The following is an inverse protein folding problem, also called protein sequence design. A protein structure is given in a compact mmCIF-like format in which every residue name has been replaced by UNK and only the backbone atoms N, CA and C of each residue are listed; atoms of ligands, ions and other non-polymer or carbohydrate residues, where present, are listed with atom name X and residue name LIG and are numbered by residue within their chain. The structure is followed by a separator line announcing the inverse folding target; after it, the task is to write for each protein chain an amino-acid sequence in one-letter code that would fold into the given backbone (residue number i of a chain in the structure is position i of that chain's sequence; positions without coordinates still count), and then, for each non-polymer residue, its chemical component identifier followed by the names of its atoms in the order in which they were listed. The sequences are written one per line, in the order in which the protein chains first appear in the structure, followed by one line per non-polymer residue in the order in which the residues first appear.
data_IF_220990569640
#
_entry.id   IF_220990569640
#
_cell.length_a   1.000
_cell.length_b   1.000
_cell.length_c   1.000
_cell.angle_alpha   90.00
_cell.angle_beta   90.00
_cell.angle_gamma   90.00
#
_symmetry.space_group_name_H-M   'P 1'
#
loop_
_entity.id
_entity.type
_entity.pdbx_description
1 polymer ?
#
# COMPACT_ATOMS: atom_id res chain seq x y z
N UNK A 1 2.17 -6.94 -19.80
CA UNK A 1 0.66 -6.66 -20.10
C UNK A 1 0.32 -5.85 -18.38
N UNK A 2 0.87 -6.09 -17.33
CA UNK A 2 0.43 -5.70 -15.98
C UNK A 2 1.86 -4.66 -15.62
N UNK A 3 2.78 -4.65 -16.54
CA UNK A 3 4.25 -3.45 -16.78
C UNK A 3 3.23 -2.13 -16.90
N UNK A 4 2.08 -2.24 -17.47
CA UNK A 4 1.51 -0.44 -17.97
C UNK A 4 1.20 -0.28 -16.75
N UNK A 5 0.39 -1.16 -16.01
CA UNK A 5 -0.09 -0.65 -14.66
C UNK A 5 0.80 -0.14 -13.62
N UNK A 6 1.49 -0.70 -13.38
CA UNK A 6 3.03 -0.32 -12.28
C UNK A 6 3.60 0.75 -13.31
N UNK A 7 3.72 1.10 -14.18
CA UNK A 7 4.05 2.04 -14.90
C UNK A 7 3.54 2.90 -14.60
N UNK A 8 1.93 2.94 -14.87
CA UNK A 8 1.26 4.49 -15.13
C UNK A 8 0.98 4.46 -13.31
N UNK A 9 1.30 4.22 -12.24
CA UNK A 9 1.16 4.40 -11.18
C UNK A 9 2.14 4.90 -10.56
N UNK A 10 3.52 4.49 -11.35
CA UNK A 10 4.41 4.91 -11.11
C UNK A 10 4.65 6.48 -11.23
N UNK A 11 4.28 6.74 -12.45
CA UNK A 11 4.11 7.93 -13.40
C UNK A 11 3.05 8.86 -12.69
N UNK A 12 2.04 8.47 -12.48
CA UNK A 12 0.78 9.34 -11.95
C UNK A 12 0.48 8.83 -10.55
N UNK A 13 1.24 8.68 -9.75
CA UNK A 13 1.07 8.29 -8.23
C UNK A 13 -0.27 8.48 -7.82
N UNK A 14 -1.16 7.88 -6.95
CA UNK A 14 -2.57 8.47 -6.59
C UNK A 14 -2.59 8.90 -5.08
N UNK A 15 -2.88 9.63 -5.20
CA UNK A 15 -3.10 10.01 -3.24
C UNK A 15 -1.78 10.81 -2.46
N UNK A 16 -0.50 11.08 -3.62
CA UNK A 16 0.67 11.15 -3.16
C UNK A 16 0.40 12.90 -2.33
N UNK A 17 1.56 13.03 -1.49
CA UNK A 17 2.00 14.25 -1.15
C UNK A 17 1.02 14.59 0.12
N UNK A 18 1.50 14.63 1.29
CA UNK A 18 1.45 14.54 2.82
C UNK A 18 -0.22 15.56 3.13
N UNK A 19 -0.73 15.19 3.60
CA UNK A 19 -1.85 15.88 3.79
C UNK A 19 -2.64 16.17 5.46
N UNK A 20 -3.25 17.28 5.87
CA UNK A 20 -3.67 17.19 7.46
C UNK A 20 -4.88 17.15 7.01
N UNK A 21 -5.67 16.36 8.33
CA UNK A 21 -5.14 15.52 9.43
C UNK A 21 -4.98 14.66 9.21
N UNK A 22 -4.16 13.88 10.32
CA UNK A 22 -4.34 12.25 10.16
C UNK A 22 -3.90 11.92 12.28
N UNK A 23 -4.85 10.84 12.08
CA UNK A 23 -4.44 10.40 13.01
C UNK A 23 -3.22 9.21 12.94
N UNK A 24 -2.33 8.91 12.39
CA UNK A 24 -1.59 8.16 11.93
C UNK A 24 -0.74 8.64 11.32
N UNK A 25 0.86 8.40 11.55
CA UNK A 25 1.71 8.87 10.93
C UNK A 25 3.14 7.62 11.16
N UNK A 26 3.93 6.93 10.23
CA UNK A 26 4.96 6.19 10.19
C UNK A 26 5.78 6.11 8.71
N UNK A 27 6.96 6.16 9.05
CA UNK A 27 8.25 6.18 8.69
C UNK A 27 8.55 4.98 8.41
N UNK A 28 8.79 3.99 7.07
CA UNK A 28 9.43 3.02 7.14
C UNK A 28 10.19 3.57 5.81
N UNK A 29 11.54 2.18 6.02
CA UNK A 29 12.47 2.39 5.13
C UNK A 29 12.58 0.78 4.44
N UNK A 30 13.25 0.34 3.34
CA UNK A 30 13.75 -0.41 2.91
C UNK A 30 15.13 -0.24 2.24
N UNK A 31 16.29 -0.99 3.09
CA UNK A 31 17.68 -0.13 3.24
C UNK A 31 18.04 -1.31 1.74
N UNK A 32 17.56 -2.07 1.47
CA UNK A 32 17.84 -2.86 0.59
C UNK A 32 17.91 -2.34 -0.83
N UNK A 33 16.79 -1.51 -1.35
CA UNK A 33 16.64 -1.02 -2.42
C UNK A 33 16.48 0.49 -2.34
N UNK A 34 16.91 0.98 -1.20
CA UNK A 34 17.15 2.25 -0.80
C UNK A 34 15.52 3.50 -0.74
N UNK A 35 14.17 2.37 -0.65
CA UNK A 35 13.42 2.51 -0.78
C UNK A 35 12.71 3.84 1.03
N UNK A 36 12.78 5.06 0.99
CA UNK A 36 11.57 5.55 1.93
C UNK A 36 10.41 6.06 1.96
N UNK A 37 9.48 5.76 3.07
CA UNK A 37 8.11 6.16 2.92
C UNK A 37 7.73 6.66 4.30
N UNK A 38 6.98 8.23 4.04
CA UNK A 38 6.06 8.48 4.97
C UNK A 38 4.96 8.25 4.80
N UNK A 39 4.14 7.85 5.58
CA UNK A 39 2.62 7.58 5.36
C UNK A 39 1.39 7.90 6.58
N UNK A 40 1.04 9.01 6.16
CA UNK A 40 -0.17 9.24 7.11
C UNK A 40 -1.49 8.67 6.42
N UNK A 41 -2.55 8.55 7.79
CA UNK A 41 -3.85 7.86 7.17
C UNK A 41 -4.93 8.82 8.82
N UNK A 42 -5.67 9.04 8.08
CA UNK A 42 -6.99 9.47 8.52
C UNK A 42 -8.40 8.73 8.58
N UNK A 43 -8.98 7.98 9.51
CA UNK A 43 -9.86 7.74 10.09
C UNK A 43 -10.90 8.39 10.19
N UNK A 44 -12.10 7.74 10.14
CA UNK A 44 -13.80 8.54 10.68
C UNK A 44 -13.80 8.72 12.03
N UNK A 45 -14.26 9.74 12.31
CA UNK A 45 -14.43 10.05 14.06
C UNK A 45 -14.50 8.84 14.90
N UNK A 46 -15.32 7.58 14.20
CA UNK A 46 -15.70 6.32 14.91
C UNK A 46 -14.64 5.52 14.66
N UNK A 47 -13.88 5.60 14.21
CA UNK A 47 -12.62 4.68 13.69
C UNK A 47 -13.10 3.41 12.69
N UNK A 48 -14.11 3.51 12.18
CA UNK A 48 -13.99 2.68 11.20
C UNK A 48 -13.82 2.38 9.93
N UNK A 49 -13.84 3.89 9.34
CA UNK A 49 -13.49 3.84 7.67
C UNK A 49 -12.40 4.86 7.78
N UNK A 50 -11.63 4.49 6.38
CA UNK A 50 -10.60 5.08 5.88
C UNK A 50 -10.43 6.56 5.22
N UNK A 51 -10.61 7.48 5.50
CA UNK A 51 -11.06 8.60 5.30
C UNK A 51 -10.02 9.06 3.92
N UNK A 52 -9.02 9.25 4.69
CA UNK A 52 -7.59 9.51 3.51
C UNK A 52 -5.84 8.86 3.73
N UNK A 53 -5.00 8.63 3.03
CA UNK A 53 -4.25 8.46 2.81
C UNK A 53 -3.15 9.01 2.43
N UNK A 54 -2.53 9.75 2.71
CA UNK A 54 -1.33 10.59 2.24
C UNK A 54 -0.08 9.88 2.61
N UNK A 55 0.84 10.19 1.51
CA UNK A 55 2.31 9.57 1.51
C UNK A 55 3.53 10.52 0.78
N UNK A 56 4.66 10.62 0.90
CA UNK A 56 5.93 11.09 0.47
C UNK A 56 6.48 9.93 0.23
N UNK A 57 6.75 9.12 -1.01
CA UNK A 57 7.53 7.63 -1.37
C UNK A 57 8.78 8.60 -1.77
N UNK A 58 10.15 7.66 -1.54
CA UNK A 58 11.43 7.80 -2.52
C UNK A 58 11.48 6.20 -2.56
N UNK A 59 12.32 6.35 -3.95
CA UNK A 59 12.91 5.09 -4.26
C UNK A 59 12.39 4.17 -5.48
N UNK A 60 12.53 2.77 -5.81
CA UNK A 60 12.47 2.40 -7.15
C UNK A 60 10.70 2.60 -7.47
N UNK A 61 10.29 2.05 -8.28
CA UNK A 61 9.10 1.84 -9.24
C UNK A 61 8.30 1.28 -8.63
N UNK A 62 8.79 0.06 -8.12
CA UNK A 62 7.91 -0.80 -7.72
C UNK A 62 7.38 -0.31 -6.22
N UNK A 63 8.35 0.00 -5.24
CA UNK A 63 7.28 0.29 -3.81
C UNK A 63 6.73 1.63 -4.18
N UNK A 64 7.11 2.75 -5.35
CA UNK A 64 6.04 4.32 -5.50
C UNK A 64 4.88 3.18 -6.12
N UNK A 65 4.75 2.65 -6.67
CA UNK A 65 3.45 1.70 -7.76
C UNK A 65 2.84 1.32 -6.83
N UNK A 66 2.90 0.44 -6.02
CA UNK A 66 2.45 -0.58 -5.07
C UNK A 66 1.51 0.64 -3.72
N UNK A 67 2.93 1.46 -3.73
CA UNK A 67 1.73 2.22 -2.27
C UNK A 67 0.63 3.07 -3.09
N UNK A 68 1.03 3.65 -4.44
CA UNK A 68 0.01 4.21 -5.49
C UNK A 68 -1.55 3.45 -5.35
N UNK A 69 -1.05 2.07 -5.64
CA UNK A 69 -2.14 1.15 -5.98
C UNK A 69 -2.96 1.00 -4.45
N UNK A 70 -2.05 0.56 -3.70
CA UNK A 70 -2.83 0.24 -2.00
C UNK A 70 -3.59 1.80 -1.83
N UNK A 71 -3.30 3.15 -2.03
CA UNK A 71 -3.93 4.29 -1.49
C UNK A 71 -5.41 4.27 -2.79
N UNK A 72 -5.49 3.98 -3.63
CA UNK A 72 -6.70 3.85 -4.31
C UNK A 72 -7.33 2.89 -3.95
N UNK A 73 -7.07 1.95 -3.24
CA UNK A 73 -7.74 0.69 -3.07
C UNK A 73 -8.24 0.99 -1.52
N UNK A 74 -7.96 1.23 -0.72
CA UNK A 74 -8.35 1.39 0.63
C UNK A 74 -8.50 2.76 1.06
N UNK A 75 -8.90 3.72 0.43
CA UNK A 75 -9.26 5.06 0.94
C UNK A 75 -10.67 5.23 0.01
N UNK A 76 -11.71 5.39 1.47
CA UNK A 76 -13.19 5.42 1.08
C UNK A 76 -13.79 4.24 1.81
N UNK A 77 -13.18 2.78 2.14
CA UNK A 77 -13.49 1.44 2.87
C UNK A 77 -13.43 1.60 4.37
N UNK A 78 -14.04 0.67 5.10
CA UNK A 78 -13.69 0.77 5.89
C UNK A 78 -12.23 -0.63 6.32
N UNK A 79 -12.18 -0.21 7.85
CA UNK A 79 -10.53 -0.71 7.76
C UNK A 79 -10.87 -1.98 7.78
N UNK A 80 -11.76 -2.78 8.36
CA UNK A 80 -12.03 -4.12 7.72
C UNK A 80 -11.65 -4.71 6.94
N UNK A 81 -12.56 -3.96 5.94
CA UNK A 81 -12.38 -4.19 3.99
C UNK A 81 -10.87 -4.07 3.61
N UNK A 82 -10.47 -3.14 4.38
CA UNK A 82 -8.66 -2.56 4.17
C UNK A 82 -7.99 -3.34 4.27
N UNK A 83 -8.28 -4.87 5.63
CA UNK A 83 -7.26 -5.06 5.89
C UNK A 83 -7.20 -6.72 5.78
N UNK A 84 -8.57 -6.71 4.68
CA UNK A 84 -8.83 -8.13 4.02
C UNK A 84 -8.13 -7.92 2.45
N UNK A 85 -7.92 -6.36 1.91
CA UNK A 85 -6.95 -6.32 0.98
C UNK A 85 -5.77 -6.83 1.14
N UNK A 86 -5.01 -6.19 2.21
CA UNK A 86 -3.97 -6.31 2.51
C UNK A 86 -3.73 -7.72 2.51
N UNK A 87 -4.11 -8.47 3.24
CA UNK A 87 -3.91 -10.19 3.57
C UNK A 87 -4.01 -10.61 2.16
N UNK A 88 -4.75 -10.25 1.08
CA UNK A 88 -5.17 -10.87 0.04
C UNK A 88 -3.55 -10.07 -0.59
N UNK A 89 -3.09 -9.17 -0.82
CA UNK A 89 -2.22 -8.66 -1.24
C UNK A 89 -1.10 -9.55 -0.98
N UNK A 90 -0.85 -9.20 0.15
CA UNK A 90 0.38 -10.31 0.87
C UNK A 90 0.60 -11.45 0.43
N UNK A 91 -0.51 -12.43 0.84
CA UNK A 91 -0.70 -13.50 0.50
C UNK A 91 -0.17 -14.24 -0.89
N UNK A 92 -0.56 -12.89 -2.36
CA UNK A 92 0.08 -12.86 -3.44
C UNK A 92 1.43 -12.78 -3.32
N UNK A 93 2.06 -11.59 -3.07
CA UNK A 93 3.04 -11.03 -3.12
C UNK A 93 4.08 -12.62 -2.47
N UNK A 94 3.70 -13.08 -1.03
CA UNK A 94 4.72 -13.65 -0.71
C UNK A 94 4.43 -14.80 -1.16
N UNK A 95 4.06 -15.46 -2.15
CA UNK A 95 3.48 -16.78 -2.54
C UNK A 95 4.71 -17.65 -4.17
N UNK A 96 4.98 -16.89 -4.09
CA UNK A 96 6.60 -17.10 -5.03
C UNK A 96 6.08 -17.16 -6.43
N UNK A 97 4.85 -16.61 -6.77
CA UNK A 97 4.61 -16.64 -7.70
C UNK A 97 3.20 -17.80 -8.02
N UNK A 98 3.32 -18.45 -7.11
CA UNK A 98 1.82 -19.53 -7.34
C UNK A 98 0.34 -18.85 -7.58
N UNK A 99 0.22 -17.84 -6.47
CA UNK A 99 -1.36 -17.53 -6.19
C UNK A 99 -0.88 -16.02 -7.16
N UNK A 100 -2.04 -16.18 -8.06
CA UNK A 100 -2.35 -14.59 -9.06
C UNK A 100 -3.03 -13.48 -7.84
N UNK A 101 -3.66 -14.19 -7.40
CA UNK A 101 -4.21 -12.69 -6.51
C UNK A 101 -6.02 -12.43 -6.82
N UNK A 102 -7.00 -12.49 -6.31
CA UNK A 102 -7.91 -11.97 -6.16
C UNK A 102 -8.34 -10.61 -7.04
N UNK A 103 -8.87 -9.93 -8.07
CA UNK A 103 -8.72 -8.61 -8.79
C UNK A 103 -10.42 -8.08 -8.01
N UNK A 104 -11.13 -8.97 -7.92
CA UNK A 104 -12.28 -8.49 -7.32
C UNK A 104 -11.90 -7.55 -5.77
N UNK A 105 -11.00 -8.22 -5.08
CA UNK A 105 -10.61 -7.76 -3.57
C UNK A 105 -9.33 -6.94 -3.65
N UNK A 106 -8.07 -6.56 -4.71
CA UNK A 106 -7.29 -6.20 -4.97
C UNK A 106 -6.77 -5.19 -5.55
N UNK A 107 -8.13 -5.22 -6.48
CA UNK A 107 -8.14 -4.40 -8.22
C UNK A 107 -6.48 -4.52 -8.75
N UNK A 108 -6.02 -3.26 -9.20
CA UNK A 108 -4.59 -3.19 -9.78
C UNK A 108 -3.28 -3.65 -8.98
N UNK A 109 -3.92 -3.82 -7.43
CA UNK A 109 -3.03 -4.73 -6.85
C UNK A 109 -2.58 -6.24 -7.71
N UNK A 110 -3.43 -6.96 -8.47
CA UNK A 110 -2.63 -8.05 -9.41
C UNK A 110 -1.71 -8.28 -10.41
N UNK A 111 -1.45 -6.10 -10.53
CA UNK A 111 -0.17 -6.44 -11.73
C UNK A 111 1.12 -6.50 -10.76
N UNK A 112 1.21 -6.94 -9.40
CA UNK A 112 2.35 -6.89 -8.62
C UNK A 112 2.44 -9.02 -9.01
N UNK A 113 1.59 -9.90 -9.02
CA UNK A 113 1.77 -10.82 -9.37
C UNK A 113 3.58 -11.94 -9.81
N UNK A 114 3.76 -10.97 -10.73
CA UNK A 114 4.88 -10.88 -11.37
C UNK A 114 5.92 -10.55 -10.37
N UNK A 115 5.91 -9.71 -9.30
CA UNK A 115 7.23 -9.59 -8.76
C UNK A 115 7.25 -10.77 -7.58
N UNK A 116 5.82 -10.99 -7.63
CA UNK A 116 6.47 -12.43 -6.34
C UNK A 116 7.09 -13.38 -6.46
N UNK A 117 8.24 -13.54 -7.63
CA UNK A 117 8.86 -14.16 -8.51
C UNK A 117 10.28 -13.99 -7.38
N UNK A 118 10.39 -12.54 -6.86
CA UNK A 118 11.33 -12.12 -6.95
C UNK A 118 11.87 -11.27 -5.48
N UNK A 119 12.34 -11.95 -5.04
CA UNK A 119 12.59 -11.95 -3.47
C UNK A 119 12.79 -10.63 -2.92
N UNK A 120 13.59 -9.83 -3.94
CA UNK A 120 14.19 -8.61 -3.49
C UNK A 120 13.01 -7.44 -3.63
N UNK A 121 12.51 -7.82 -4.55
CA UNK A 121 11.18 -6.71 -5.27
C UNK A 121 10.07 -6.93 -4.41
N UNK A 122 10.35 -8.51 -3.44
CA UNK A 122 8.87 -8.54 -2.58
C UNK A 122 8.31 -7.40 -1.63
N UNK A 123 9.89 -7.00 -0.75
CA UNK A 123 9.69 -5.97 0.02
C UNK A 123 9.45 -4.50 -0.21
N UNK A 124 9.85 -4.21 -1.66
CA UNK A 124 9.25 -3.14 -2.42
C UNK A 124 8.05 -3.02 -2.60
N UNK A 125 7.38 -3.80 -2.86
CA UNK A 125 6.10 -3.99 -3.07
C UNK A 125 5.15 -3.80 -1.97
N UNK A 126 5.63 -4.38 -0.88
CA UNK A 126 5.34 -4.60 0.21
C UNK A 126 5.16 -3.26 1.68
N UNK A 127 6.25 -2.50 0.83
CA UNK A 127 6.34 -0.94 1.62
C UNK A 127 4.93 -0.41 2.30
N UNK A 128 4.43 -0.19 1.35
CA UNK A 128 3.46 0.50 1.53
C UNK A 128 2.37 -0.31 2.51
N UNK A 129 2.41 -0.98 1.93
CA UNK A 129 1.01 -1.62 2.67
C UNK A 129 1.08 -1.98 4.18
N UNK A 130 2.17 -2.30 4.40
CA UNK A 130 3.16 -2.50 5.98
C UNK A 130 3.17 -1.32 6.98
N UNK A 131 3.08 -0.06 5.85
CA UNK A 131 3.34 0.94 6.37
C UNK A 131 2.36 1.85 6.52
N UNK A 132 0.97 1.45 5.63
CA UNK A 132 -0.27 1.36 6.03
C UNK A 132 -1.41 0.60 7.65
N UNK A 133 -0.43 -0.27 7.30
CA UNK A 133 -1.06 -1.52 8.55
C UNK A 133 -0.44 -0.79 9.55
N UNK A 134 0.95 -0.49 9.70
CA UNK A 134 1.30 0.38 11.31
C UNK A 134 0.53 1.65 11.33
N UNK A 135 0.50 2.43 10.52
CA UNK A 135 0.00 3.60 10.55
C UNK A 135 -1.19 3.96 10.98
N UNK A 136 -2.40 2.51 10.45
CA UNK A 136 -3.63 2.18 10.73
C UNK A 136 -3.87 1.70 12.57
N UNK A 137 -3.05 1.03 13.10
CA UNK A 137 -2.41 0.56 14.53
C UNK A 137 -2.73 1.58 15.09
N UNK A 138 -1.51 2.68 14.96
CA UNK A 138 -1.34 4.13 16.04
C UNK A 138 -2.56 4.62 15.71
N UNK A 139 -3.46 5.04 14.72
CA UNK A 139 -4.06 5.71 14.07
C UNK A 139 -5.72 5.25 15.44
N UNK A 140 -5.72 4.14 15.59
CA UNK A 140 -6.83 2.95 15.98
C UNK A 140 -6.28 3.22 17.71
N UNK A 141 -4.90 3.53 18.31
CA UNK A 141 -4.46 3.54 19.17
C UNK A 141 -5.21 5.08 19.82
N UNK A 142 -5.01 5.70 19.19
CA UNK A 142 -5.58 7.36 19.70
C UNK A 142 -6.92 7.41 19.35
N UNK A 143 -7.71 6.81 19.03
CA UNK A 143 -8.85 6.49 18.66
C UNK A 143 -10.04 6.92 19.90
#
# INVERSE_FOLDING_TARGET
MYQEVILDHYKNPQYAGLREPFEGEVHHVNPTCGDELTLRIQLSEDGTTIEDVSYHAVGCSISQASTSVMAEEIIGISVDEAMAKLKEFDRMITSRGEVEGDEDLIGDGIAFAGVAKYPARVKCALLGWKAFQAATAEALEKA
#
